data_IF_309130456212
#
_entry.id   IF_309130456212
#
_cell.length_a   1.000
_cell.length_b   1.000
_cell.length_c   1.000
_cell.angle_alpha   90.00
_cell.angle_beta   90.00
_cell.angle_gamma   90.00
#
_symmetry.space_group_name_H-M   'P 1'
#
loop_
_entity.id
_entity.type
_entity.pdbx_description
1 polymer ?
#
# COMPACT_ATOMS: atom_id res chain seq x y z
N UNK A 1 30.59 -3.16 34.06
CA UNK A 1 29.92 -2.64 32.58
C UNK A 1 28.78 -2.51 32.52
N UNK A 2 28.13 -1.37 32.95
CA UNK A 2 26.56 -1.10 33.52
C UNK A 2 25.66 -1.06 32.06
N UNK A 3 24.83 -2.14 32.30
CA UNK A 3 23.57 -2.20 31.01
C UNK A 3 22.91 -1.13 31.59
N UNK A 4 22.97 -0.09 30.17
CA UNK A 4 22.00 1.07 30.80
C UNK A 4 20.60 0.84 30.08
N UNK A 5 19.55 0.69 31.00
CA UNK A 5 18.19 -0.03 30.21
C UNK A 5 17.15 1.41 30.34
N UNK A 6 16.97 1.19 29.06
CA UNK A 6 16.00 1.79 28.13
C UNK A 6 14.84 1.69 27.70
N UNK A 7 13.71 2.33 28.17
CA UNK A 7 12.29 1.99 27.97
C UNK A 7 11.64 2.96 27.45
N UNK A 8 11.25 2.20 25.64
CA UNK A 8 10.63 3.11 24.76
C UNK A 8 9.38 2.49 24.78
N UNK A 9 8.55 3.43 24.05
CA UNK A 9 7.17 3.63 23.96
C UNK A 9 6.58 3.27 22.56
N UNK A 10 6.22 2.00 22.20
CA UNK A 10 6.25 1.74 21.04
C UNK A 10 5.89 2.61 19.80
N UNK A 11 5.60 4.00 19.69
CA UNK A 11 5.09 4.77 19.17
C UNK A 11 6.44 5.59 18.57
N UNK A 12 7.47 5.10 19.47
CA UNK A 12 8.34 6.07 19.46
C UNK A 12 9.61 5.21 18.79
N UNK A 13 9.25 4.31 18.76
CA UNK A 13 10.15 3.12 18.03
C UNK A 13 10.44 3.07 16.51
N UNK A 14 9.54 3.55 15.53
CA UNK A 14 9.45 3.91 14.34
C UNK A 14 10.36 5.23 14.13
N UNK A 15 10.41 6.11 14.84
CA UNK A 15 11.08 7.13 14.96
C UNK A 15 12.48 7.36 14.88
N UNK A 16 12.71 6.31 16.16
CA UNK A 16 14.38 5.77 16.32
C UNK A 16 14.77 4.38 15.22
N UNK A 17 14.12 4.00 14.78
CA UNK A 17 14.45 2.71 13.68
C UNK A 17 15.05 4.07 12.35
N UNK A 18 13.92 5.30 12.09
CA UNK A 18 14.28 5.47 10.99
C UNK A 18 15.77 6.25 11.20
N UNK A 19 16.07 6.34 11.94
CA UNK A 19 17.02 7.39 12.41
C UNK A 19 18.38 6.09 12.81
N UNK A 20 18.24 5.08 13.47
CA UNK A 20 19.90 4.08 13.60
C UNK A 20 19.89 3.80 12.12
N UNK A 21 20.85 4.07 11.70
CA UNK A 21 21.70 3.80 10.35
C UNK A 21 22.74 2.51 10.64
N UNK A 22 22.83 1.96 12.04
CA UNK A 22 23.57 1.29 12.39
C UNK A 22 22.71 -0.10 12.92
N UNK A 23 23.76 -1.06 12.60
CA UNK A 23 23.08 -2.70 12.90
C UNK A 23 22.19 -2.89 13.86
N UNK A 24 20.83 -3.13 13.90
CA UNK A 24 20.29 -3.57 15.46
C UNK A 24 20.50 -4.97 15.27
N UNK A 25 21.57 -5.39 15.81
CA UNK A 25 21.63 -7.13 16.30
C UNK A 25 20.03 -6.89 17.51
N UNK A 26 19.06 -8.08 16.58
CA UNK A 26 17.67 -8.43 17.43
C UNK A 26 17.96 -9.38 18.55
N UNK A 27 18.43 -8.83 19.62
CA UNK A 27 18.56 -9.79 21.03
C UNK A 27 17.68 -10.08 21.37
N UNK A 28 17.53 -11.56 21.74
CA UNK A 28 16.17 -12.45 21.74
C UNK A 28 15.05 -12.47 22.01
N UNK A 29 13.94 -13.24 20.70
CA UNK A 29 12.42 -13.59 20.88
C UNK A 29 12.02 -12.49 20.32
N UNK A 30 11.69 -11.74 19.99
CA UNK A 30 10.75 -11.24 19.08
C UNK A 30 10.35 -11.72 17.82
N UNK A 31 8.86 -12.42 17.94
CA UNK A 31 8.47 -13.12 17.24
C UNK A 31 7.78 -12.01 16.32
N UNK A 32 8.18 -11.51 15.25
CA UNK A 32 8.05 -10.32 14.53
C UNK A 32 6.68 -11.35 13.59
N UNK A 33 5.58 -10.75 14.45
CA UNK A 33 4.04 -11.63 14.14
C UNK A 33 3.53 -10.40 12.85
N UNK A 34 3.97 -11.13 11.43
CA UNK A 34 3.12 -9.89 10.61
C UNK A 34 1.51 -8.96 11.11
N UNK A 35 1.71 -8.11 10.65
CA UNK A 35 0.47 -7.52 11.04
C UNK A 35 -0.41 -8.25 10.02
N UNK A 36 -1.77 -7.92 10.42
CA UNK A 36 -3.03 -8.37 9.63
C UNK A 36 -3.24 -7.24 8.42
N UNK A 37 -2.41 -6.38 8.30
CA UNK A 37 -1.81 -5.25 7.11
C UNK A 37 -0.85 -5.97 6.35
N UNK A 38 0.09 -6.19 7.04
CA UNK A 38 0.72 -7.44 6.12
C UNK A 38 0.51 -8.12 5.29
N UNK A 39 -0.35 -9.46 5.02
CA UNK A 39 -1.05 -10.01 5.44
C UNK A 39 -2.10 -9.96 4.22
N UNK A 40 -2.41 -8.93 4.34
CA UNK A 40 -3.86 -8.15 3.55
C UNK A 40 -2.99 -8.01 2.29
N UNK A 41 -1.81 -7.13 2.91
CA UNK A 41 -1.03 -6.90 1.55
C UNK A 41 -0.72 -8.15 0.17
N UNK A 42 -0.37 -9.46 0.78
CA UNK A 42 0.19 -10.09 -0.20
C UNK A 42 -0.91 -10.49 -0.66
N UNK A 43 -2.12 -10.59 0.05
CA UNK A 43 -3.57 -11.29 -0.56
C UNK A 43 -3.86 -10.16 -1.64
N UNK A 44 -3.49 -8.89 -1.30
CA UNK A 44 -4.27 -7.61 -2.11
C UNK A 44 -3.48 -7.95 -3.78
N UNK A 45 -1.96 -8.06 -3.33
CA UNK A 45 -1.26 -8.18 -4.42
C UNK A 45 -1.40 -9.55 -5.63
N UNK A 46 -2.02 -10.44 -5.15
CA UNK A 46 -1.86 -11.19 -5.83
C UNK A 46 -3.39 -11.24 -6.78
N UNK A 47 -4.26 -10.33 -5.94
CA UNK A 47 -5.56 -10.18 -6.19
C UNK A 47 -5.25 -9.42 -7.45
N UNK A 48 -4.60 -7.74 -7.52
CA UNK A 48 -4.14 -7.22 -8.47
C UNK A 48 -3.22 -7.29 -9.61
N UNK A 49 -2.68 -8.40 -9.38
CA UNK A 49 -2.03 -8.95 -10.15
C UNK A 49 -2.91 -9.64 -11.48
N UNK A 50 -3.77 -9.76 -11.01
CA UNK A 50 -5.17 -10.79 -12.06
C UNK A 50 -6.00 -9.57 -13.07
N UNK A 51 -5.80 -8.44 -12.72
CA UNK A 51 -6.54 -7.59 -12.94
C UNK A 51 -6.02 -6.94 -14.76
N UNK A 52 -6.56 -6.28 -15.47
CA UNK A 52 -5.92 -5.41 -16.58
C UNK A 52 -4.89 -4.84 -16.36
N UNK A 53 -3.44 -4.83 -17.13
CA UNK A 53 -2.56 -3.88 -16.62
C UNK A 53 -2.58 -2.40 -17.42
N UNK A 54 -1.96 -1.71 -16.67
CA UNK A 54 -2.34 -0.36 -17.78
C UNK A 54 -0.84 -0.05 -18.78
N UNK A 55 -1.22 0.21 -19.83
CA UNK A 55 0.05 0.37 -21.35
C UNK A 55 0.18 2.19 -20.68
N UNK A 56 1.67 2.39 -20.23
CA UNK A 56 2.14 3.82 -20.24
C UNK A 56 1.99 4.13 -21.99
N UNK A 57 0.98 5.62 -21.60
CA UNK A 57 0.94 6.38 -22.94
C UNK A 57 2.75 7.00 -23.58
N UNK A 58 3.26 6.52 -24.53
CA UNK A 58 4.89 7.33 -24.91
C UNK A 58 4.94 8.62 -24.66
N UNK A 59 3.83 9.43 -24.55
CA UNK A 59 5.06 11.18 -23.84
C UNK A 59 5.04 10.67 -22.15
N UNK A 60 4.85 9.43 -21.52
CA UNK A 60 5.27 9.35 -19.70
C UNK A 60 6.40 8.32 -20.13
N UNK A 61 7.32 9.25 -20.47
CA UNK A 61 8.88 8.30 -20.31
C UNK A 61 9.07 7.55 -19.08
N UNK A 62 9.14 8.53 -18.21
CA UNK A 62 9.49 8.20 -16.74
C UNK A 62 8.60 7.89 -15.78
N UNK A 63 8.59 7.05 -14.78
CA UNK A 63 7.81 7.23 -13.75
C UNK A 63 8.40 7.56 -12.31
N UNK A 64 7.66 8.51 -11.85
CA UNK A 64 8.47 8.95 -10.78
C UNK A 64 8.45 7.92 -9.64
N UNK A 65 9.34 8.24 -8.74
CA UNK A 65 9.89 7.46 -7.30
C UNK A 65 7.91 7.24 -6.58
N UNK A 66 7.69 6.17 -5.70
CA UNK A 66 6.98 6.07 -5.29
C UNK A 66 6.48 7.41 -3.60
N UNK A 67 5.55 8.01 -3.72
CA UNK A 67 5.18 9.33 -2.75
C UNK A 67 5.24 8.38 -1.20
N UNK A 68 5.08 7.03 -1.19
CA UNK A 68 4.70 6.38 -0.23
C UNK A 68 5.62 6.10 0.54
N UNK A 69 6.81 5.32 -0.24
CA UNK A 69 8.35 5.06 0.63
C UNK A 69 9.20 5.77 0.24
N UNK A 70 9.40 5.96 -0.94
CA UNK A 70 10.67 7.14 -1.72
C UNK A 70 11.20 5.94 -2.11
N UNK A 71 11.46 4.83 -2.36
CA UNK A 71 12.26 3.42 -2.68
C UNK A 71 11.73 2.51 -4.03
N UNK A 72 10.91 2.96 -4.31
CA UNK A 72 11.07 2.22 -5.78
C UNK A 72 9.96 3.17 -6.80
N UNK A 73 9.86 3.10 -7.67
CA UNK A 73 9.15 3.94 -8.80
C UNK A 73 7.34 3.43 -8.43
N UNK A 74 6.99 4.63 -9.18
CA UNK A 74 5.42 4.13 -9.34
C UNK A 74 5.16 3.21 -9.68
N UNK A 75 4.45 2.08 -9.84
CA UNK A 75 4.41 0.71 -10.50
C UNK A 75 2.56 0.45 -10.99
N UNK A 76 1.95 1.18 -10.52
CA UNK A 76 0.28 1.17 -10.29
C UNK A 76 -0.32 2.04 -10.44
N UNK A 77 -1.49 2.66 -11.48
CA UNK A 77 -2.49 3.30 -11.64
C UNK A 77 -3.65 2.60 -11.46
N UNK A 78 -4.48 3.61 -11.03
CA UNK A 78 -5.76 3.51 -10.66
C UNK A 78 -6.84 3.89 -12.00
N UNK A 79 -7.42 2.66 -12.41
CA UNK A 79 -8.24 2.63 -13.75
C UNK A 79 -9.31 1.62 -13.28
N UNK A 80 -10.75 2.55 -13.90
CA UNK A 80 -12.00 2.48 -13.89
C UNK A 80 -12.09 0.70 -14.64
N UNK A 81 -11.93 -0.49 -13.77
CA UNK A 81 -12.15 -1.78 -14.38
C UNK A 81 -13.51 -2.75 -13.70
N UNK A 82 -14.02 -1.98 -12.73
CA UNK A 82 -14.92 -2.72 -12.64
C UNK A 82 -16.09 -2.75 -13.23
N UNK A 83 -16.72 -3.44 -13.69
CA UNK A 83 -18.44 -3.36 -13.98
C UNK A 83 -19.37 -3.71 -13.17
N UNK A 84 -20.20 -2.79 -12.65
CA UNK A 84 -21.18 -2.95 -12.12
C UNK A 84 -22.05 -1.71 -12.12
N UNK A 85 -23.75 -1.85 -12.30
CA UNK A 85 -24.61 -0.91 -12.30
C UNK A 85 -24.86 -1.06 -10.65
N UNK A 86 -24.26 -2.01 -10.14
CA UNK A 86 -24.97 -2.37 -8.56
C UNK A 86 -23.86 -2.30 -7.45
N UNK A 87 -22.37 -2.13 -7.99
CA UNK A 87 -21.79 -1.88 -6.80
C UNK A 87 -20.86 0.14 -6.99
N UNK A 88 -22.26 0.75 -6.62
CA UNK A 88 -21.82 2.35 -7.16
C UNK A 88 -21.51 3.19 -6.07
N UNK A 89 -19.84 3.31 -6.02
CA UNK A 89 -19.10 4.32 -5.60
C UNK A 89 -17.99 4.81 -6.40
N UNK A 90 -17.51 3.65 -6.92
CA UNK A 90 -16.17 4.05 -7.83
C UNK A 90 -16.26 4.75 -8.84
N UNK A 91 -15.43 5.76 -8.74
CA UNK A 91 -15.35 6.96 -9.55
C UNK A 91 -13.97 6.92 -10.35
N UNK A 92 -13.92 7.63 -11.90
CA UNK A 92 -12.73 7.43 -12.63
C UNK A 92 -11.67 8.42 -11.89
N UNK A 93 -10.37 7.64 -11.81
CA UNK A 93 -9.35 8.50 -11.29
C UNK A 93 -8.55 8.84 -12.24
N UNK A 94 -8.00 10.74 -12.47
CA UNK A 94 -7.16 11.58 -13.46
C UNK A 94 -5.93 11.52 -12.77
N UNK A 95 -5.27 10.92 -11.42
CA UNK A 95 -4.02 11.24 -11.24
C UNK A 95 -2.87 10.28 -12.05
N UNK A 96 -1.83 10.76 -12.07
CA UNK A 96 -1.01 10.37 -12.24
C UNK A 96 -0.47 8.92 -11.74
N UNK A 97 -0.35 7.90 -12.29
CA UNK A 97 1.25 6.81 -11.35
C UNK A 97 1.61 7.59 -10.50
N UNK A 98 1.51 7.69 -8.91
CA UNK A 98 2.72 8.06 -8.16
C UNK A 98 2.70 6.95 -6.64
N UNK A 99 1.90 6.00 -6.94
CA UNK A 99 2.53 4.64 -5.50
C UNK A 99 2.70 3.36 -6.23
N UNK A 100 3.55 3.03 -5.24
CA UNK A 100 3.61 1.20 -6.08
C UNK A 100 2.78 0.44 -5.01
N UNK A 101 2.80 -0.44 -5.51
CA UNK A 101 1.39 -1.27 -5.45
C UNK A 101 1.62 -1.60 -3.98
N UNK A 102 2.62 -2.28 -2.59
CA UNK A 102 2.69 -2.05 -1.55
C UNK A 102 2.20 -1.25 -0.97
N UNK A 103 2.24 0.27 -1.02
CA UNK A 103 1.73 1.64 -0.49
C UNK A 103 0.71 1.62 -0.64
N UNK A 104 0.09 1.56 -1.72
CA UNK A 104 -1.45 1.42 -2.56
C UNK A 104 -1.93 0.45 -1.36
N UNK A 105 -1.66 -1.07 -1.37
CA UNK A 105 -2.14 -1.89 -0.44
C UNK A 105 -2.39 -1.98 0.74
N UNK A 106 -1.20 -1.07 1.70
CA UNK A 106 -1.17 -0.60 2.75
C UNK A 106 -1.93 0.53 3.13
N UNK A 107 -1.84 1.14 2.35
CA UNK A 107 -2.54 2.88 2.27
C UNK A 107 -4.67 2.29 1.84
N UNK A 108 -4.79 0.84 1.38
CA UNK A 108 -5.83 0.45 1.15
C UNK A 108 -6.29 -0.33 2.54
N UNK A 109 -5.42 -0.94 3.32
CA UNK A 109 -5.84 -1.76 4.40
C UNK A 109 -6.22 -0.63 5.75
N UNK A 110 -5.34 0.40 5.74
CA UNK A 110 -5.56 1.32 6.82
C UNK A 110 -7.27 1.90 6.10
N UNK A 111 -7.79 1.82 5.40
CA UNK A 111 -9.02 2.77 5.31
C UNK A 111 -9.95 1.60 5.72
N UNK A 112 -9.78 0.23 5.63
CA UNK A 112 -10.87 -1.12 5.87
C UNK A 112 -11.40 -0.81 7.18
N UNK A 113 -12.79 -1.34 7.79
CA UNK A 113 -13.07 -1.78 8.86
C UNK A 113 -12.21 -2.63 9.37
N UNK A 114 -11.53 -2.61 10.23
CA UNK A 114 -10.54 -3.51 11.50
C UNK A 114 -11.04 -4.52 11.93
N UNK A 115 -12.46 -4.02 12.60
CA UNK A 115 -13.57 -5.44 13.02
C UNK A 115 -13.27 -6.35 12.19
N UNK A 116 -13.65 -6.00 10.83
CA UNK A 116 -14.13 -7.06 9.75
C UNK A 116 -13.31 -7.40 8.65
N UNK A 117 -11.85 -7.63 8.49
CA UNK A 117 -10.84 -7.82 7.91
C UNK A 117 -11.93 -9.04 6.37
N UNK A 118 -12.48 -9.51 6.92
CA UNK A 118 -12.87 -10.80 5.98
C UNK A 118 -13.41 -10.07 4.43
N UNK A 119 -14.22 -8.49 4.74
CA UNK A 119 -14.43 -7.21 3.89
C UNK A 119 -13.95 -6.59 2.83
N UNK A 120 -12.74 -6.76 3.38
CA UNK A 120 -11.77 -5.92 2.82
C UNK A 120 -11.52 -5.92 1.24
N UNK A 121 -10.87 -6.91 1.08
CA UNK A 121 -11.20 -7.50 -0.34
C UNK A 121 -12.43 -6.58 -1.67
N UNK A 122 -13.35 -6.84 -0.99
CA UNK A 122 -14.66 -6.63 -1.25
C UNK A 122 -15.02 -5.38 -0.97
N UNK A 123 -14.65 -4.24 -0.55
CA UNK A 123 -14.47 -2.36 0.11
C UNK A 123 -14.24 -1.97 -1.15
N UNK A 124 -14.37 -0.71 -0.78
CA UNK A 124 -13.63 0.52 -1.65
C UNK A 124 -12.75 1.21 -0.83
N UNK A 125 -11.79 1.95 -1.46
CA UNK A 125 -11.30 3.25 -0.86
C UNK A 125 -10.75 4.72 -1.60
N UNK A 126 -10.78 5.40 -0.66
CA UNK A 126 -10.29 7.05 -1.65
C UNK A 126 -8.97 6.77 -2.04
N UNK A 127 -8.91 7.54 -3.18
CA UNK A 127 -7.41 7.51 -3.55
C UNK A 127 -6.96 8.34 -2.99
N UNK A 128 -5.63 8.06 -2.38
CA UNK A 128 -4.35 9.17 -1.49
C UNK A 128 -4.58 10.65 -1.59
N UNK A 129 -4.76 10.36 -3.30
CA UNK A 129 -4.52 12.21 -3.72
C UNK A 129 -5.58 12.74 -4.33
N UNK A 130 -6.29 12.28 -4.38
CA UNK A 130 -7.93 12.90 -5.48
C UNK A 130 -8.94 12.47 -4.71
N UNK A 131 -8.98 11.52 -3.52
CA UNK A 131 -10.22 11.15 -3.07
C UNK A 131 -11.45 10.29 -3.80
N UNK A 132 -10.87 9.79 -5.28
CA UNK A 132 -11.78 9.33 -5.86
C UNK A 132 -11.80 7.90 -5.47
N UNK A 133 -13.30 7.30 -4.88
CA UNK A 133 -13.31 6.20 -4.23
C UNK A 133 -13.34 5.32 -5.48
N UNK A 134 -12.75 4.03 -5.39
CA UNK A 134 -11.99 2.83 -6.32
C UNK A 134 -11.84 1.41 -5.35
N UNK A 135 -11.94 0.57 -5.89
CA UNK A 135 -11.84 -0.87 -5.19
C UNK A 135 -10.59 -1.70 -6.05
N UNK A 136 -10.52 -2.80 -5.62
CA UNK A 136 -9.37 -3.55 -5.29
C UNK A 136 -9.11 -3.95 -7.45
N UNK A 137 -10.71 -4.14 -7.90
CA UNK A 137 -10.74 -4.05 -9.35
C UNK A 137 -10.45 -3.02 -10.49
N UNK A 138 -10.51 -2.28 -9.83
CA UNK A 138 -9.78 -0.66 -10.57
C UNK A 138 -8.16 -0.47 -10.12
N UNK A 139 -7.67 -1.27 -10.21
CA UNK A 139 -6.33 -0.80 -9.92
C UNK A 139 -5.18 -2.11 -10.65
N UNK A 140 -4.29 -1.32 -11.53
CA UNK A 140 -3.83 -1.93 -12.59
C UNK A 140 -2.16 -2.00 -12.42
N UNK A 141 -1.66 -2.60 -12.64
CA UNK A 141 -0.06 -2.73 -12.54
C UNK A 141 0.35 -2.26 -14.18
N UNK A 142 1.27 -1.37 -13.94
CA UNK A 142 2.02 -0.77 -15.15
C UNK A 142 2.59 -1.26 -16.01
N UNK A 143 2.45 -1.40 -17.18
CA UNK A 143 3.42 -2.20 -18.83
C UNK A 143 4.11 -1.35 -19.09
N UNK A 144 5.12 -1.69 -20.13
CA UNK A 144 6.04 -1.12 -20.30
C UNK A 144 5.99 -1.73 -22.00
#
# INVERSE_FOLDING_TARGET
MSITEFRLRASEYDDLRSKLQTHIENVKNIVVRQSLSDLFVDDFRQHVMRNPKYRLPATHQELDTCIGCLQTNANVKLVKNCDAPNVGQCKTCFCRPMWCLECLGKWFASRQDQARPETWLQSTCPCPSCRSIFCILDISIIEF
#
